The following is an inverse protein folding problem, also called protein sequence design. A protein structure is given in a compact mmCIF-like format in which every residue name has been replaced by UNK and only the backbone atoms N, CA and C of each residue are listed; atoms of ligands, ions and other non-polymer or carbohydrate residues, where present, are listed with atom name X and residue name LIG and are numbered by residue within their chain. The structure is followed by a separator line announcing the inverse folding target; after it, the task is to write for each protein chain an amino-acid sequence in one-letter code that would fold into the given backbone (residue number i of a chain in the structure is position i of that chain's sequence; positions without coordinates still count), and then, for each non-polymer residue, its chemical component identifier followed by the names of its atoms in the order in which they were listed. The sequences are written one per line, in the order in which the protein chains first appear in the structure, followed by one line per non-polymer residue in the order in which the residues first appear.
data_IF_186574793429
#
_entry.id   IF_186574793429
#
_cell.length_a   1.000
_cell.length_b   1.000
_cell.length_c   1.000
_cell.angle_alpha   90.00
_cell.angle_beta   90.00
_cell.angle_gamma   90.00
#
_symmetry.space_group_name_H-M   'P 1'
#
loop_
_entity.id
_entity.type
_entity.pdbx_description
1 polymer ?
#
# COMPACT_ATOMS: atom_id res chain seq x y z
N UNK A 1 -19.39 -38.62 -17.51
CA UNK A 1 -19.90 -37.89 -18.25
C UNK A 1 -18.56 -37.00 -17.69
N UNK A 2 -17.52 -36.28 -18.21
CA UNK A 2 -16.51 -35.30 -17.63
C UNK A 2 -17.29 -34.27 -17.06
N UNK A 3 -17.23 -33.76 -15.85
CA UNK A 3 -17.73 -32.37 -15.74
C UNK A 3 -16.89 -31.28 -15.83
N UNK A 4 -17.18 -30.81 -17.26
CA UNK A 4 -16.09 -29.87 -17.92
C UNK A 4 -16.37 -28.34 -16.26
N UNK A 5 -14.92 -28.24 -15.54
CA UNK A 5 -14.86 -27.62 -14.67
C UNK A 5 -14.95 -25.98 -15.36
N UNK A 6 -15.88 -25.18 -14.86
CA UNK A 6 -16.21 -23.75 -15.51
C UNK A 6 -14.77 -23.33 -15.30
N UNK A 7 -13.95 -22.50 -16.09
CA UNK A 7 -13.02 -21.86 -15.60
C UNK A 7 -13.49 -20.31 -16.08
N UNK A 8 -13.09 -19.20 -14.89
CA UNK A 8 -13.63 -18.18 -14.75
C UNK A 8 -12.11 -17.01 -15.02
N UNK A 9 -12.42 -16.59 -15.92
CA UNK A 9 -11.50 -15.14 -15.83
C UNK A 9 -10.91 -14.62 -14.45
N UNK A 10 -9.92 -14.10 -14.76
CA UNK A 10 -9.85 -13.18 -13.78
C UNK A 10 -10.79 -11.43 -13.85
N UNK A 11 -10.95 -11.14 -14.94
CA UNK A 11 -11.78 -9.96 -15.32
C UNK A 11 -13.33 -10.33 -14.20
N UNK A 12 -13.73 -11.71 -14.47
CA UNK A 12 -14.85 -12.01 -14.52
C UNK A 12 -14.80 -12.41 -12.61
N UNK A 13 -13.63 -12.55 -11.85
CA UNK A 13 -13.78 -13.04 -10.54
C UNK A 13 -13.73 -11.26 -9.70
N UNK A 14 -13.12 -10.54 -10.32
CA UNK A 14 -12.59 -9.52 -9.62
C UNK A 14 -14.59 -8.18 -9.86
N UNK A 15 -15.17 -8.60 -10.96
CA UNK A 15 -16.48 -7.93 -10.93
C UNK A 15 -17.30 -8.53 -9.87
N UNK A 16 -17.29 -10.50 -10.10
CA UNK A 16 -18.30 -10.70 -9.28
C UNK A 16 -18.02 -10.31 -7.59
N UNK A 17 -17.10 -10.09 -6.90
CA UNK A 17 -16.49 -9.17 -5.72
C UNK A 17 -16.86 -8.32 -5.66
N UNK A 18 -16.74 -7.68 -7.18
CA UNK A 18 -16.94 -6.13 -6.65
C UNK A 18 -18.49 -6.00 -6.90
N UNK A 19 -19.35 -6.59 -7.53
CA UNK A 19 -21.12 -6.87 -7.01
C UNK A 19 -21.52 -7.31 -5.90
N UNK A 20 -20.38 -8.02 -5.51
CA UNK A 20 -21.14 -8.86 -4.22
C UNK A 20 -20.59 -7.57 -3.25
N UNK A 21 -19.83 -6.93 -3.19
CA UNK A 21 -19.49 -6.06 -1.76
C UNK A 21 -20.48 -4.46 -2.38
N UNK A 22 -20.84 -4.11 -3.38
CA UNK A 22 -21.63 -3.09 -4.02
C UNK A 22 -23.50 -3.61 -3.55
N UNK A 23 -23.75 -4.35 -4.05
CA UNK A 23 -25.42 -5.46 -3.65
C UNK A 23 -25.37 -4.99 -2.30
N UNK A 24 -24.76 -5.09 -1.50
CA UNK A 24 -25.21 -5.22 0.02
C UNK A 24 -26.52 -6.88 0.37
N UNK A 25 -26.20 -7.78 -0.55
CA UNK A 25 -27.14 -8.60 -0.84
C UNK A 25 -26.44 -10.01 -0.17
N UNK A 26 -26.82 -10.83 0.53
CA UNK A 26 -25.92 -12.29 0.80
C UNK A 26 -25.19 -12.48 -0.55
N UNK A 27 -23.89 -13.18 0.09
CA UNK A 27 -23.14 -13.89 -0.94
C UNK A 27 -23.66 -14.91 -1.53
N UNK A 28 -24.63 -15.80 -0.84
CA UNK A 28 -25.54 -16.78 -1.73
C UNK A 28 -26.39 -16.76 -2.41
N UNK A 29 -27.39 -15.18 -2.33
CA UNK A 29 -28.16 -14.64 -3.31
C UNK A 29 -27.27 -14.06 -4.69
N UNK A 30 -25.78 -13.31 -4.50
CA UNK A 30 -25.47 -12.95 -5.30
C UNK A 30 -24.65 -14.33 -6.58
N UNK A 31 -24.11 -15.37 -5.71
CA UNK A 31 -23.48 -16.65 -6.14
C UNK A 31 -24.86 -17.24 -7.48
N UNK A 32 -25.93 -17.38 -6.69
CA UNK A 32 -26.99 -18.12 -7.49
C UNK A 32 -26.99 -16.72 -9.13
N UNK A 33 -27.03 -15.55 -8.65
CA UNK A 33 -27.53 -14.66 -9.82
C UNK A 33 -26.47 -14.81 -10.73
N UNK A 34 -25.61 -14.86 -10.49
CA UNK A 34 -24.03 -15.04 -11.03
C UNK A 34 -23.66 -16.22 -11.76
N UNK A 35 -24.53 -17.64 -11.41
CA UNK A 35 -24.83 -18.81 -11.90
C UNK A 35 -23.10 -19.63 -11.25
N UNK A 36 -22.34 -19.50 -10.39
CA UNK A 36 -21.37 -19.73 -9.52
C UNK A 36 -21.96 -20.29 -7.95
N UNK A 37 -20.86 -21.24 -7.54
CA UNK A 37 -21.35 -22.23 -6.50
C UNK A 37 -21.30 -21.14 -4.72
N UNK A 38 -21.66 -20.55 -4.49
CA UNK A 38 -21.21 -20.24 -3.14
C UNK A 38 -20.09 -19.84 -2.84
N UNK A 39 -19.15 -21.19 -2.63
CA UNK A 39 -17.92 -21.28 -1.93
C UNK A 39 -16.62 -20.60 -3.07
N UNK A 40 -16.93 -20.50 -4.39
CA UNK A 40 -15.93 -20.13 -5.03
C UNK A 40 -16.07 -18.54 -5.08
N UNK A 41 -17.32 -18.04 -5.06
CA UNK A 41 -17.07 -16.48 -4.65
C UNK A 41 -16.63 -16.44 -2.94
N UNK A 42 -17.10 -17.15 -2.17
CA UNK A 42 -16.43 -16.61 -0.76
C UNK A 42 -14.92 -16.97 -0.83
N UNK A 43 -14.40 -17.50 -1.73
CA UNK A 43 -12.73 -17.96 -1.87
C UNK A 43 -12.40 -16.76 -2.84
N UNK A 44 -13.07 -16.13 -3.81
CA UNK A 44 -12.69 -15.07 -4.33
C UNK A 44 -12.77 -14.01 -3.71
N UNK A 45 -13.62 -13.49 -2.80
CA UNK A 45 -13.85 -12.67 -1.80
C UNK A 45 -12.44 -12.73 -0.92
N UNK A 46 -12.27 -13.43 -0.49
CA UNK A 46 -11.27 -13.77 1.01
C UNK A 46 -9.56 -13.68 -0.29
N UNK A 47 -9.52 -13.93 -1.02
CA UNK A 47 -8.59 -13.77 -1.66
C UNK A 47 -7.98 -12.49 -1.91
N UNK A 48 -8.81 -11.42 -2.55
CA UNK A 48 -9.17 -10.30 -2.62
C UNK A 48 -9.20 -9.23 -1.25
N UNK A 49 -9.45 -9.75 -0.31
CA UNK A 49 -9.20 -8.76 0.61
C UNK A 49 -7.97 -9.19 1.62
N UNK A 50 -7.32 -10.32 1.74
CA UNK A 50 -5.95 -11.06 1.68
C UNK A 50 -4.90 -9.90 1.13
N UNK A 51 -5.26 -9.85 -0.35
CA UNK A 51 -4.07 -9.25 -1.24
C UNK A 51 -4.07 -7.42 -0.81
N UNK A 52 -5.46 -7.12 -0.27
CA UNK A 52 -6.11 -5.79 0.04
C UNK A 52 -5.03 -5.40 0.99
N UNK A 53 -4.93 -6.66 2.03
CA UNK A 53 -4.75 -6.64 3.00
C UNK A 53 -3.08 -6.23 3.19
N UNK A 54 -2.44 -7.31 2.33
CA UNK A 54 -0.92 -7.46 2.03
C UNK A 54 -0.63 -6.00 0.99
N UNK A 55 -1.65 -5.71 0.57
CA UNK A 55 -1.11 -4.39 -0.44
C UNK A 55 -0.49 -2.92 0.82
N UNK A 56 -1.90 -2.89 1.81
CA UNK A 56 -2.13 -1.79 3.23
C UNK A 56 -0.34 -1.99 3.69
N UNK A 57 -0.17 -3.24 4.09
CA UNK A 57 1.07 -3.68 5.09
C UNK A 57 2.39 -3.32 4.07
N UNK A 58 2.27 -3.22 2.69
CA UNK A 58 3.65 -2.86 1.97
C UNK A 58 3.50 -1.48 1.86
N UNK A 59 2.17 -1.27 1.72
CA UNK A 59 2.08 0.57 2.03
C UNK A 59 2.94 1.45 2.83
N UNK A 60 1.77 0.57 4.64
CA UNK A 60 3.30 1.25 5.72
C UNK A 60 4.08 0.83 5.63
N UNK A 61 4.87 -0.05 5.22
CA UNK A 61 6.42 -0.34 5.67
C UNK A 61 6.86 0.66 4.68
N UNK A 62 6.58 1.14 3.59
CA UNK A 62 7.27 2.19 2.65
C UNK A 62 7.30 3.33 3.22
N UNK A 63 5.95 3.47 3.61
CA UNK A 63 5.71 5.25 4.57
C UNK A 63 6.53 5.16 5.45
N UNK A 64 6.73 4.19 6.52
CA UNK A 64 7.78 4.08 7.52
C UNK A 64 9.35 3.81 6.93
N UNK A 65 9.69 3.54 6.08
CA UNK A 65 11.14 3.21 5.86
C UNK A 65 11.06 4.58 4.87
N UNK A 66 10.50 5.42 4.29
CA UNK A 66 10.75 6.86 3.62
C UNK A 66 10.31 7.99 4.81
N UNK A 67 9.76 7.59 6.30
CA UNK A 67 9.59 8.84 7.14
C UNK A 67 11.13 8.74 7.97
N UNK A 68 11.51 7.69 8.41
CA UNK A 68 12.75 7.37 8.65
C UNK A 68 14.16 7.61 7.43
N UNK A 69 13.92 7.79 6.72
CA UNK A 69 14.75 8.19 5.59
C UNK A 69 15.04 9.42 5.70
N UNK A 70 13.43 10.44 5.82
CA UNK A 70 12.93 11.98 5.79
C UNK A 70 13.80 12.64 6.86
N UNK A 71 13.78 11.69 7.84
CA UNK A 71 14.20 12.29 9.65
C UNK A 71 15.70 12.65 9.60
N UNK A 72 16.04 11.10 8.57
CA UNK A 72 17.88 11.47 8.71
C UNK A 72 18.22 12.29 7.89
N UNK A 73 17.54 12.85 7.02
CA UNK A 73 17.86 13.65 5.94
C UNK A 73 17.83 15.36 6.35
N UNK A 74 16.87 15.18 7.22
CA UNK A 74 16.67 16.64 8.50
C UNK A 74 17.57 16.61 9.07
N UNK A 75 17.93 15.62 10.08
CA UNK A 75 19.49 15.94 10.94
C UNK A 75 20.16 16.64 10.22
N UNK A 76 20.59 15.32 9.06
CA UNK A 76 22.03 16.08 8.74
C UNK A 76 21.90 17.41 7.76
N UNK A 77 20.91 17.60 7.52
CA UNK A 77 20.45 19.38 7.28
C UNK A 77 20.34 20.22 8.41
N UNK A 78 20.29 19.93 9.67
CA UNK A 78 20.27 20.25 10.63
C UNK A 78 21.98 20.67 10.82
N UNK A 79 22.67 19.37 11.06
CA UNK A 79 24.01 19.89 11.48
C UNK A 79 24.44 20.42 10.50
N UNK A 80 24.58 20.19 9.18
CA UNK A 80 25.14 21.15 8.09
C UNK A 80 24.63 22.58 8.48
N UNK A 81 23.43 23.06 8.38
CA UNK A 81 22.51 24.34 8.58
C UNK A 81 23.76 25.49 10.17
N UNK A 82 23.72 24.59 11.41
CA UNK A 82 24.43 24.73 12.14
C UNK A 82 26.21 25.00 11.98
N UNK A 83 26.73 24.17 11.32
CA UNK A 83 28.41 24.63 10.90
C UNK A 83 28.37 25.58 9.54
N UNK A 84 27.37 25.90 9.24
CA UNK A 84 27.17 27.11 8.47
C UNK A 84 26.80 28.14 8.61
N UNK A 85 26.22 28.41 10.20
CA UNK A 85 26.05 29.48 11.04
C UNK A 85 27.19 29.65 11.93
N UNK A 86 28.12 28.86 11.66
CA UNK A 86 29.51 29.32 12.74
C UNK A 86 30.52 29.49 11.92
N UNK A 87 30.10 29.15 10.61
CA UNK A 87 31.55 29.28 9.47
C UNK A 87 31.76 31.06 9.66
N UNK A 88 30.87 32.00 9.48
CA UNK A 88 30.80 33.58 9.56
C UNK A 88 31.99 33.89 10.90
N UNK A 89 31.46 33.30 11.83
CA UNK A 89 32.37 33.66 12.86
C UNK A 89 33.94 33.09 12.86
N UNK A 90 33.83 32.27 12.61
CA UNK A 90 35.68 31.29 12.04
C UNK A 90 35.93 32.08 11.34
N UNK A 91 35.49 32.52 9.92
CA UNK A 91 36.30 33.69 9.05
C UNK A 91 36.48 34.50 9.28
N UNK A 92 35.57 35.48 10.13
CA UNK A 92 35.91 36.61 10.82
C UNK A 92 37.03 36.39 11.85
N UNK A 93 37.23 35.56 12.38
CA UNK A 93 38.83 35.47 13.58
C UNK A 93 39.84 35.15 12.76
N UNK A 94 39.55 34.16 11.43
CA UNK A 94 40.65 34.42 10.24
C UNK A 94 41.40 35.59 9.81
N UNK A 95 39.94 36.43 9.77
CA UNK A 95 40.35 37.23 8.88
C UNK A 95 41.11 38.70 9.34
N UNK A 96 41.22 38.89 10.76
CA UNK A 96 41.40 39.63 11.49
C UNK A 96 43.13 39.88 11.46
N UNK A 97 43.56 41.16 11.09
CA UNK A 97 44.96 41.27 10.86
C UNK A 97 45.38 41.35 11.95
N UNK A 98 46.38 40.38 12.14
CA UNK A 98 47.52 40.47 13.60
C UNK A 98 48.33 41.86 13.41
#
# INVERSE_FOLDING_TARGET
MPRTRRRFTAEFKTEAVRLLGESGRPLQAVAEELGVHPNQLRGWRNERLAAGSAEALARQKAEAAELARLRREVKRLEQENEILRRAPAFFAREAVPS
#
